data_IF_449092044762
#
_entry.id   IF_449092044762
#
_cell.length_a   1.000
_cell.length_b   1.000
_cell.length_c   1.000
_cell.angle_alpha   90.00
_cell.angle_beta   90.00
_cell.angle_gamma   90.00
#
_symmetry.space_group_name_H-M   'P 1'
#
loop_
_entity.id
_entity.type
_entity.pdbx_description
1 polymer ?
#
# COMPACT_ATOMS: atom_id res chain seq x y z
N UNK A 1 -19.53 4.32 5.32
CA UNK A 1 -19.42 4.53 3.64
C UNK A 1 -19.62 3.57 3.06
N UNK A 2 -20.23 3.16 1.53
CA UNK A 2 -20.11 2.12 1.17
C UNK A 2 -19.48 1.73 0.36
N UNK A 3 -18.57 0.55 1.13
CA UNK A 3 -17.66 -0.42 0.20
C UNK A 3 -18.40 -0.14 -0.83
N UNK A 4 -16.76 0.13 -1.91
CA UNK A 4 -17.07 -0.21 -2.99
C UNK A 4 -15.46 -1.18 -3.21
N UNK A 5 -15.35 -1.48 -4.60
CA UNK A 5 -14.43 -2.02 -5.29
C UNK A 5 -13.36 -1.89 -4.46
N UNK A 6 -13.05 -0.44 -5.13
CA UNK A 6 -11.56 0.36 -4.76
C UNK A 6 -11.44 0.57 -3.38
N UNK A 7 -12.46 1.12 -2.62
CA UNK A 7 -11.68 0.70 -0.97
C UNK A 7 -11.97 -0.52 -0.89
N UNK A 8 -12.23 -1.73 -1.35
CA UNK A 8 -11.55 -2.67 -0.50
C UNK A 8 -10.44 -3.17 -1.13
N UNK A 9 -10.09 -2.73 -2.43
CA UNK A 9 -8.53 -2.91 -2.68
C UNK A 9 -7.53 -2.22 -1.61
N UNK A 10 -7.79 -0.73 -1.60
CA UNK A 10 -7.40 0.11 -0.69
C UNK A 10 -6.64 -0.27 0.63
N UNK A 11 -7.97 -0.30 1.30
CA UNK A 11 -8.52 -1.43 2.54
C UNK A 11 -7.64 -2.82 2.89
N UNK A 12 -7.30 -3.66 1.83
CA UNK A 12 -6.35 -5.16 2.17
C UNK A 12 -4.69 -4.30 1.92
N UNK A 13 -4.81 -3.07 1.06
CA UNK A 13 -3.39 -2.76 0.72
C UNK A 13 -2.87 -2.32 1.78
N UNK A 14 -3.51 -1.64 2.97
CA UNK A 14 -3.44 -1.15 3.71
C UNK A 14 -3.00 -2.24 5.23
N UNK A 15 -3.66 -3.38 5.15
CA UNK A 15 -3.62 -4.23 6.00
C UNK A 15 -2.64 -4.97 5.56
N UNK A 16 -2.43 -5.33 4.49
CA UNK A 16 -1.01 -6.23 4.15
C UNK A 16 0.63 -5.20 4.65
N UNK A 17 0.07 -3.99 4.53
CA UNK A 17 1.37 -3.05 4.19
C UNK A 17 1.35 -3.09 5.64
N UNK A 18 0.45 -3.09 6.85
CA UNK A 18 0.45 -2.92 8.44
C UNK A 18 1.53 -4.20 8.89
N UNK A 19 1.15 -5.32 7.86
CA UNK A 19 2.08 -6.65 8.69
C UNK A 19 3.55 -6.27 8.02
N UNK A 20 3.81 -5.78 7.05
CA UNK A 20 4.96 -5.37 6.47
C UNK A 20 5.81 -4.52 7.09
N UNK A 21 5.14 -3.49 8.34
CA UNK A 21 5.86 -2.62 9.17
C UNK A 21 5.09 -3.00 10.39
N UNK A 22 6.02 -3.20 11.04
CA UNK A 22 5.61 -3.41 13.04
C UNK A 22 5.65 -2.10 13.13
N UNK A 23 7.14 -1.38 12.99
CA UNK A 23 7.13 -0.26 13.29
C UNK A 23 5.84 1.10 12.81
N UNK A 24 5.05 0.82 11.61
CA UNK A 24 4.36 1.30 11.26
C UNK A 24 2.65 0.97 11.94
N UNK A 25 2.52 -0.09 12.46
CA UNK A 25 1.65 -0.78 12.69
C UNK A 25 1.65 0.03 14.34
N UNK A 26 2.51 0.22 15.12
CA UNK A 26 2.70 0.57 16.37
C UNK A 26 2.68 1.78 16.61
N UNK A 27 2.79 3.02 15.59
CA UNK A 27 2.28 4.20 15.14
C UNK A 27 1.18 4.75 14.82
N UNK A 28 0.23 3.55 13.98
CA UNK A 28 -0.93 4.00 14.29
C UNK A 28 -2.07 3.25 14.68
N UNK A 29 -1.39 3.23 16.14
CA UNK A 29 -1.80 2.06 17.67
C UNK A 29 -2.73 0.45 17.03
N UNK A 30 -1.97 -0.07 16.09
CA UNK A 30 -2.69 -1.09 15.63
C UNK A 30 -1.70 -2.14 16.32
N UNK A 31 -2.29 -3.06 17.37
CA UNK A 31 -1.60 -3.68 18.60
C UNK A 31 -0.77 -4.68 17.53
N UNK A 32 0.13 -5.76 18.63
CA UNK A 32 0.50 -7.09 18.37
C UNK A 32 1.30 -6.91 17.34
N UNK A 33 2.11 -5.96 16.89
CA UNK A 33 3.54 -6.18 16.45
C UNK A 33 5.01 -4.90 16.81
N UNK A 34 4.23 -4.69 18.22
CA UNK A 34 4.80 -3.56 19.06
C UNK A 34 6.28 -4.26 19.53
N UNK A 35 6.58 -5.55 19.45
CA UNK A 35 7.59 -6.12 20.39
C UNK A 35 9.26 -6.10 19.01
N UNK A 36 8.40 -6.21 17.84
CA UNK A 36 9.20 -6.54 16.42
C UNK A 36 9.82 -4.80 15.50
N UNK A 37 10.56 -5.43 14.55
CA UNK A 37 11.14 -4.01 13.90
C UNK A 37 10.67 -4.44 12.35
N UNK A 38 10.73 -3.61 11.68
CA UNK A 38 10.71 -3.42 10.38
C UNK A 38 11.66 -4.58 9.57
N UNK A 39 11.73 -5.38 8.35
CA UNK A 39 12.59 -5.74 7.74
C UNK A 39 13.40 -4.70 7.02
N UNK A 40 14.15 -4.09 6.77
CA UNK A 40 14.69 -2.82 6.36
C UNK A 40 15.93 -3.52 5.61
N UNK A 41 15.96 -5.24 5.22
CA UNK A 41 17.05 -6.01 4.20
C UNK A 41 16.45 -5.34 2.72
N UNK A 42 16.87 -5.55 1.59
CA UNK A 42 16.76 -5.89 0.44
C UNK A 42 15.67 -6.44 0.35
N UNK A 43 15.14 -7.69 0.60
CA UNK A 43 14.19 -8.66 0.89
C UNK A 43 12.75 -7.90 0.91
N UNK A 44 12.82 -7.33 2.31
CA UNK A 44 11.91 -6.78 2.81
C UNK A 44 11.60 -5.61 1.97
N UNK A 45 12.69 -4.93 1.51
CA UNK A 45 12.18 -3.72 0.68
C UNK A 45 11.15 -4.33 -0.66
N UNK A 46 11.50 -5.14 -1.12
CA UNK A 46 10.87 -6.02 -2.41
C UNK A 46 9.69 -6.81 -2.23
N UNK A 47 9.34 -7.22 -1.05
CA UNK A 47 7.87 -7.34 -0.37
C UNK A 47 7.15 -5.99 -0.03
N UNK A 48 7.65 -5.03 -0.08
CA UNK A 48 6.49 -3.94 -0.50
C UNK A 48 6.40 -3.02 -1.71
N UNK A 49 6.93 -3.43 -2.61
CA UNK A 49 7.51 -3.10 -3.78
C UNK A 49 6.55 -4.25 -4.59
N UNK A 50 6.45 -5.73 -4.30
CA UNK A 50 5.70 -6.69 -4.82
C UNK A 50 3.68 -6.10 -4.39
N UNK A 51 4.22 -5.96 -3.16
CA UNK A 51 2.42 -5.36 -2.75
C UNK A 51 1.79 -3.85 -3.39
N UNK A 52 2.52 -3.41 -3.79
CA UNK A 52 2.55 -2.05 -4.49
C UNK A 52 2.51 -2.58 -5.79
N UNK A 53 3.25 -3.29 -6.48
CA UNK A 53 2.61 -3.37 -7.93
C UNK A 53 1.62 -4.32 -8.03
N UNK A 54 0.84 -5.35 -7.15
CA UNK A 54 -0.10 -5.78 -7.02
C UNK A 54 -0.95 -5.01 -7.16
N UNK A 55 -1.54 -4.03 -6.29
CA UNK A 55 -2.62 -2.92 -5.84
C UNK A 55 -2.66 -2.04 -6.74
N UNK A 56 -1.33 -1.43 -7.91
CA UNK A 56 -1.58 -0.81 -8.73
C UNK A 56 -1.74 -1.30 -9.83
N UNK A 57 -1.89 -2.70 -9.89
CA UNK A 57 -1.97 -3.37 -10.86
C UNK A 57 -4.11 -3.65 -10.84
N UNK A 58 -4.32 -3.65 -9.76
CA UNK A 58 -5.38 -4.39 -9.05
C UNK A 58 -6.61 -2.89 -9.61
N UNK A 59 -6.16 -1.60 -8.89
CA UNK A 59 -6.91 -0.23 -8.76
C UNK A 59 -6.85 0.34 -10.85
N UNK A 60 -5.77 -0.16 -11.53
CA UNK A 60 -5.85 0.28 -12.75
C UNK A 60 -6.74 -0.18 -13.43
N UNK A 61 -7.05 -1.11 -13.06
CA UNK A 61 -8.00 -2.45 -14.02
C UNK A 61 -9.77 -2.32 -13.14
N UNK A 62 -9.81 -1.17 -11.95
CA UNK A 62 -11.05 -1.18 -11.66
C UNK A 62 -12.31 -0.04 -11.84
N UNK A 63 -13.44 0.55 -12.27
CA UNK A 63 -14.13 1.30 -12.71
C UNK A 63 -14.73 2.00 -11.31
N UNK A 64 -14.19 3.19 -11.45
CA UNK A 64 -14.76 3.89 -10.52
C UNK A 64 -16.67 4.21 -10.44
N UNK A 65 -17.25 4.16 -9.30
CA UNK A 65 -18.89 3.80 -9.35
C UNK A 65 -19.17 5.37 -8.64
N UNK A 66 -18.61 5.90 -8.43
CA UNK A 66 -18.49 7.44 -7.79
C UNK A 66 -17.40 8.58 -7.47
N UNK A 67 -17.73 9.84 -7.04
CA UNK A 67 -16.57 10.86 -6.88
C UNK A 67 -15.95 10.28 -6.36
N UNK A 68 -15.78 9.51 -5.01
CA UNK A 68 -14.84 9.18 -3.88
C UNK A 68 -13.99 8.53 -4.65
N UNK A 69 -14.90 7.49 -5.31
CA UNK A 69 -14.12 6.41 -5.71
C UNK A 69 -12.94 6.73 -7.07
N UNK A 70 -13.34 7.53 -8.24
CA UNK A 70 -12.39 8.69 -8.73
C UNK A 70 -10.72 9.27 -8.23
N UNK A 71 -11.28 9.90 -6.68
CA UNK A 71 -10.83 10.37 -6.58
C UNK A 71 -9.44 9.58 -6.06
N UNK A 72 -10.01 8.70 -5.22
CA UNK A 72 -9.11 7.30 -4.42
C UNK A 72 -8.00 6.96 -5.48
N UNK A 73 -8.61 6.59 -6.94
CA UNK A 73 -8.24 5.71 -7.91
C UNK A 73 -7.26 6.56 -8.39
N UNK A 74 -7.46 8.05 -8.80
CA UNK A 74 -6.33 8.94 -9.12
C UNK A 74 -5.39 9.16 -8.25
N UNK A 75 -5.33 9.32 -6.78
CA UNK A 75 -4.39 9.29 -5.65
C UNK A 75 -3.82 8.14 -5.52
N UNK A 76 -4.71 6.48 -5.33
CA UNK A 76 -3.58 5.72 -5.30
C UNK A 76 -2.55 5.37 -6.64
N UNK A 77 -3.13 5.46 -7.57
CA UNK A 77 -2.54 5.18 -8.86
C UNK A 77 -1.09 6.25 -8.72
N UNK A 78 -1.45 7.52 -8.52
CA UNK A 78 -0.16 8.48 -8.25
C UNK A 78 0.58 8.13 -7.55
N UNK A 79 0.25 7.72 -6.35
CA UNK A 79 1.71 7.25 -4.65
C UNK A 79 2.23 6.01 -5.29
N UNK A 80 1.31 5.10 -5.39
CA UNK A 80 1.94 4.19 -5.81
C UNK A 80 2.67 4.23 -6.68
N UNK A 81 2.60 4.60 -8.00
CA UNK A 81 3.64 4.93 -9.40
C UNK A 81 4.77 5.70 -8.53
N UNK A 82 4.57 6.56 -7.94
CA UNK A 82 5.87 7.15 -7.15
C UNK A 82 6.29 6.41 -6.30
N UNK A 83 5.78 5.38 -5.52
CA UNK A 83 6.44 4.34 -4.35
C UNK A 83 7.46 3.34 -5.43
N UNK A 84 6.98 2.96 -6.70
CA UNK A 84 7.92 2.20 -7.24
C UNK A 84 8.75 2.51 -8.08
N UNK A 85 8.49 3.74 -8.51
CA UNK A 85 9.58 4.94 -9.53
C UNK A 85 10.89 5.22 -8.38
N UNK A 86 10.76 4.96 -7.03
CA UNK A 86 11.67 5.08 -5.81
C UNK A 86 12.86 3.73 -5.57
N UNK A 87 11.70 2.88 -5.86
CA UNK A 87 12.37 1.03 -5.32
C UNK A 87 13.06 0.94 -6.63
N UNK A 88 12.55 1.23 -7.59
CA UNK A 88 13.69 0.85 -8.87
C UNK A 88 14.59 2.07 -9.45
N UNK A 89 14.38 3.13 -8.65
CA UNK A 89 15.68 3.97 -8.73
C UNK A 89 16.99 3.11 -7.53
N UNK A 90 16.48 3.04 -6.64
CA UNK A 90 17.38 2.26 -5.55
C UNK A 90 16.87 3.65 -4.06
N UNK A 91 16.14 4.72 -4.53
CA UNK A 91 15.97 6.08 -3.98
C UNK A 91 15.66 5.92 -2.29
N UNK A 92 14.88 4.40 -2.31
CA UNK A 92 13.96 4.39 -1.11
C UNK A 92 14.72 3.07 -0.33
N UNK A 93 15.90 2.91 -0.77
CA UNK A 93 15.98 1.57 -0.17
C UNK A 93 17.54 2.14 0.60
#
# INVERSE_FOLDING_TARGET
MTTSAISTILDNFLEEGIKLSPIGATMLGVPGLDDQLDDLSMEGNEKRAELTRKTLAAIKNETPINEFDRIAKDVAVERLTSELNLNDTFEAR
#
